data_IF_241080746525
#
_entry.id   IF_241080746525
#
_cell.length_a   1.000
_cell.length_b   1.000
_cell.length_c   1.000
_cell.angle_alpha   90.00
_cell.angle_beta   90.00
_cell.angle_gamma   90.00
#
_symmetry.space_group_name_H-M   'P 1'
#
loop_
_entity.id
_entity.type
_entity.pdbx_description
1 polymer ?
#
# COMPACT_ATOMS: atom_id res chain seq x y z
N UNK A 1 15.34 10.57 -6.36
CA UNK A 1 14.60 8.92 -6.87
C UNK A 1 14.40 9.10 -5.38
N UNK A 2 13.25 8.20 -4.61
CA UNK A 2 13.96 7.53 -3.45
C UNK A 2 13.21 6.20 -3.41
N UNK A 3 13.81 5.39 -2.65
CA UNK A 3 13.54 4.34 -2.54
C UNK A 3 12.76 4.09 -0.98
N UNK A 4 11.99 2.83 -0.87
CA UNK A 4 11.05 2.82 -0.05
C UNK A 4 11.09 1.34 -0.11
N UNK A 5 11.27 0.69 1.33
CA UNK A 5 11.40 -1.17 1.62
C UNK A 5 10.03 -1.03 2.61
N UNK A 6 8.61 -1.28 2.42
CA UNK A 6 7.61 -1.42 3.41
C UNK A 6 7.88 -2.98 4.43
N UNK A 7 7.43 -2.78 5.21
CA UNK A 7 7.51 -4.66 5.95
C UNK A 7 6.12 -5.09 5.84
N UNK A 8 4.97 -4.67 5.15
CA UNK A 8 3.59 -5.21 5.29
C UNK A 8 2.94 -4.17 4.13
N UNK A 9 2.09 -4.64 3.58
CA UNK A 9 1.55 -3.71 2.64
C UNK A 9 0.62 -2.91 3.37
N UNK A 10 0.05 -2.62 4.53
CA UNK A 10 -0.97 -1.61 5.08
C UNK A 10 0.42 -0.39 5.04
N UNK A 11 1.63 -0.95 5.49
CA UNK A 11 2.39 0.08 5.81
C UNK A 11 3.33 0.92 4.52
N UNK A 12 3.09 0.11 2.91
CA UNK A 12 3.59 0.51 2.08
C UNK A 12 2.15 1.60 1.68
N UNK A 13 1.01 1.28 1.80
CA UNK A 13 -0.22 2.11 1.21
C UNK A 13 0.04 2.99 2.28
N UNK A 14 0.28 3.36 4.17
CA UNK A 14 -0.04 4.57 4.39
C UNK A 14 1.51 5.55 4.03
N UNK A 15 2.48 4.89 3.80
CA UNK A 15 3.88 5.78 3.25
C UNK A 15 3.14 6.28 2.11
N UNK A 16 2.52 5.87 1.11
CA UNK A 16 1.87 6.07 -0.33
C UNK A 16 0.97 7.33 0.26
N UNK A 17 0.06 6.98 0.98
CA UNK A 17 -0.80 8.42 1.20
C UNK A 17 -0.19 9.51 1.81
N UNK A 18 0.54 9.39 3.02
CA UNK A 18 1.61 10.24 3.06
C UNK A 18 2.34 11.23 1.98
N UNK A 19 2.99 10.52 1.11
CA UNK A 19 3.05 11.16 -0.07
C UNK A 19 2.50 11.77 -1.18
N UNK A 20 1.32 11.18 -1.27
CA UNK A 20 0.46 11.91 -1.46
C UNK A 20 -0.02 13.16 -1.49
N UNK A 21 0.09 13.54 0.22
CA UNK A 21 -0.29 14.53 0.43
C UNK A 21 0.78 15.47 0.98
N UNK A 22 1.81 15.16 0.21
CA UNK A 22 3.31 16.39 0.52
C UNK A 22 3.13 16.77 -0.87
N UNK A 23 2.28 16.62 -2.15
CA UNK A 23 2.50 17.08 -3.23
C UNK A 23 3.94 17.36 -3.65
N UNK A 24 4.49 16.42 -3.22
CA UNK A 24 6.10 16.50 -3.50
C UNK A 24 6.47 15.50 -4.71
N UNK A 25 5.78 14.70 -5.23
CA UNK A 25 6.15 13.51 -6.25
C UNK A 25 4.73 13.70 -7.15
N UNK A 26 5.22 13.33 -8.44
CA UNK A 26 5.14 13.47 -9.75
C UNK A 26 4.67 12.14 -9.96
N UNK A 27 5.17 11.08 -9.37
CA UNK A 27 5.23 9.95 -10.07
C UNK A 27 5.47 8.75 -8.81
N UNK A 28 4.37 7.81 -8.34
CA UNK A 28 5.09 6.79 -7.25
C UNK A 28 4.38 5.14 -8.39
N UNK A 29 5.68 4.55 -8.03
CA UNK A 29 5.25 3.25 -8.79
C UNK A 29 6.01 2.21 -7.57
N UNK A 30 4.84 0.71 -7.31
CA UNK A 30 4.85 -0.05 -6.74
C UNK A 30 5.25 -1.19 -7.33
N UNK A 31 6.71 -1.70 -7.09
CA UNK A 31 7.38 -2.51 -7.41
C UNK A 31 7.02 -4.05 -6.62
N UNK A 32 6.33 -4.74 -6.30
CA UNK A 32 4.89 -4.86 -7.03
C UNK A 32 3.70 -5.38 -5.77
N UNK A 33 2.57 -5.26 -6.70
CA UNK A 33 1.40 -5.89 -5.79
C UNK A 33 1.33 -7.10 -5.26
N UNK A 34 1.93 -7.90 -5.87
CA UNK A 34 1.93 -9.38 -5.40
C UNK A 34 2.77 -9.54 -3.60
N UNK A 35 3.75 -8.30 -4.28
CA UNK A 35 4.33 -8.26 -2.65
C UNK A 35 3.60 -7.31 -1.53
N UNK A 36 3.07 -6.94 -1.84
CA UNK A 36 1.80 -6.32 -0.87
C UNK A 36 1.27 -7.03 0.37
N UNK A 37 1.79 -7.98 0.86
CA UNK A 37 1.63 -8.77 1.94
C UNK A 37 0.65 -8.25 3.05
N UNK A 38 -0.46 -8.46 3.44
CA UNK A 38 -0.97 -7.91 4.68
C UNK A 38 -0.46 -8.14 6.07
N UNK A 39 -0.20 -7.47 6.85
CA UNK A 39 0.27 -7.58 8.01
C UNK A 39 -0.21 -8.48 8.65
N UNK A 40 -1.16 -9.03 9.12
CA UNK A 40 -1.92 -10.22 9.27
C UNK A 40 -1.33 -11.49 9.19
N UNK A 41 -0.57 -11.70 7.62
CA UNK A 41 0.14 -13.11 6.95
C UNK A 41 1.40 -12.97 7.32
N UNK A 42 1.94 -11.49 7.27
CA UNK A 42 3.51 -11.64 8.24
C UNK A 42 3.45 -11.94 9.55
N UNK A 43 2.38 -11.98 10.20
CA UNK A 43 1.84 -12.41 11.56
C UNK A 43 1.67 -13.74 11.75
N UNK A 44 1.76 -14.68 10.25
CA UNK A 44 1.25 -15.93 10.48
C UNK A 44 0.12 -16.31 10.69
N UNK A 45 -0.77 -15.10 10.51
CA UNK A 45 -2.21 -15.39 10.38
C UNK A 45 -2.84 -15.51 9.18
N UNK A 46 -3.38 -16.64 8.41
CA UNK A 46 -3.27 -16.62 6.80
C UNK A 46 -4.70 -16.69 7.10
N UNK A 47 -5.42 -15.70 6.30
CA UNK A 47 -7.06 -15.14 6.19
C UNK A 47 -7.40 -15.25 4.83
N UNK A 48 -8.02 -16.58 3.71
CA UNK A 48 -8.47 -16.40 2.57
C UNK A 48 -8.69 -14.61 2.10
N UNK A 49 -8.28 -14.20 1.30
CA UNK A 49 -8.98 -13.14 0.59
C UNK A 49 -8.20 -12.21 1.44
N UNK A 50 -7.41 -11.83 2.76
CA UNK A 50 -7.01 -10.69 3.03
C UNK A 50 -6.18 -9.44 2.18
N UNK A 51 -5.11 -10.17 1.36
CA UNK A 51 -5.03 -9.32 0.28
C UNK A 51 -6.23 -8.96 -0.42
N UNK A 52 -6.81 -8.82 -0.93
CA UNK A 52 -7.62 -8.74 -1.97
C UNK A 52 -8.70 -7.97 -1.13
N UNK A 53 -8.80 -7.92 -0.49
CA UNK A 53 -10.03 -6.90 1.03
C UNK A 53 -8.92 -5.71 1.45
N UNK A 54 -7.51 -5.90 1.29
CA UNK A 54 -7.07 -4.95 1.98
C UNK A 54 -6.57 -3.94 0.34
N UNK A 55 -6.49 -4.36 -0.39
CA UNK A 55 -6.28 -3.83 -2.20
C UNK A 55 -7.75 -2.91 -2.07
N UNK A 56 -9.12 -3.74 -2.22
CA UNK A 56 -10.24 -2.97 -2.10
C UNK A 56 -10.09 -1.60 -1.22
N UNK A 57 -10.04 -2.18 0.07
CA UNK A 57 -9.99 -0.79 1.09
C UNK A 57 -9.04 0.27 0.91
N UNK A 58 -7.54 0.11 0.33
CA UNK A 58 -6.93 0.89 0.44
C UNK A 58 -6.81 1.57 -1.23
N UNK A 59 -7.28 0.95 -2.32
CA UNK A 59 -7.36 1.46 -3.38
C UNK A 59 -7.76 2.61 -3.59
N UNK A 60 -9.31 2.35 -3.23
CA UNK A 60 -10.67 2.98 -2.85
C UNK A 60 -9.92 4.56 -2.47
N UNK A 61 -9.46 4.21 -1.20
CA UNK A 61 -8.93 5.54 -0.62
C UNK A 61 -8.11 6.28 -0.88
N UNK A 62 -7.22 5.65 -1.84
CA UNK A 62 -6.11 6.17 -2.72
C UNK A 62 -6.85 7.02 -3.88
N UNK A 63 -7.40 6.37 -4.85
CA UNK A 63 -8.57 7.16 -6.01
C UNK A 63 -9.42 8.38 -5.60
N UNK A 64 -9.35 8.34 -4.24
CA UNK A 64 -9.89 9.60 -3.56
C UNK A 64 -9.22 11.10 -3.31
N UNK A 65 -7.54 10.62 -3.22
CA UNK A 65 -6.61 11.97 -3.34
C UNK A 65 -6.13 12.00 -4.39
N UNK A 66 -5.69 11.05 -5.31
CA UNK A 66 -5.54 11.36 -7.01
C UNK A 66 -6.31 11.91 -7.78
N UNK A 67 -5.84 13.35 -8.01
CA UNK A 67 -6.55 14.08 -8.87
C UNK A 67 -6.72 13.72 -10.39
#
# INVERSE_FOLDING_TARGET
MIFVQPDTGEEAFNMINEFIKTGAFDLIVVDSVAALTPTLEIDGVSIPGQQAKMMSEQLSKLVSKVN
#
